data_IF_188680604053
#
_entry.id   IF_188680604053
#
_cell.length_a   1.000
_cell.length_b   1.000
_cell.length_c   1.000
_cell.angle_alpha   90.00
_cell.angle_beta   90.00
_cell.angle_gamma   90.00
#
_symmetry.space_group_name_H-M   'P 1'
#
loop_
_entity.id
_entity.type
_entity.pdbx_description
1 polymer ?
#
# COMPACT_ATOMS: atom_id res chain seq x y z
N UNK A 1 55.49 -0.96 -35.15
CA UNK A 1 53.81 -0.25 -34.78
C UNK A 1 52.80 -0.46 -34.42
N UNK A 2 52.07 -0.01 -33.48
CA UNK A 2 51.31 -0.19 -32.03
C UNK A 2 49.65 -0.18 -32.92
N UNK A 3 48.77 -1.47 -32.65
CA UNK A 3 47.40 -1.20 -32.58
C UNK A 3 47.06 -2.24 -32.32
N UNK A 4 45.84 -2.71 -31.65
CA UNK A 4 45.71 -3.73 -30.38
C UNK A 4 43.89 -4.38 -30.59
N UNK A 5 43.93 -5.94 -30.07
CA UNK A 5 42.67 -6.48 -29.67
C UNK A 5 42.27 -6.53 -28.85
N UNK A 6 41.11 -5.45 -28.68
CA UNK A 6 40.49 -5.03 -27.13
C UNK A 6 39.38 -6.34 -27.67
N UNK A 7 39.44 -7.18 -26.07
CA UNK A 7 38.56 -7.57 -25.63
C UNK A 7 37.14 -7.23 -25.61
N UNK A 8 36.12 -7.22 -26.03
CA UNK A 8 34.65 -6.48 -25.18
C UNK A 8 34.53 -8.08 -24.24
N UNK A 9 34.14 -7.68 -23.34
CA UNK A 9 33.07 -8.45 -22.75
C UNK A 9 32.59 -7.23 -22.32
N UNK A 10 31.08 -7.98 -22.70
CA UNK A 10 29.50 -7.48 -22.94
C UNK A 10 29.12 -8.30 -21.63
N UNK A 11 29.35 -7.75 -20.60
CA UNK A 11 28.65 -7.91 -19.15
C UNK A 11 27.10 -7.27 -19.47
N UNK A 12 26.12 -8.64 -19.76
CA UNK A 12 24.96 -8.30 -19.80
C UNK A 12 24.38 -8.61 -18.30
N UNK A 13 24.19 -6.83 -17.74
CA UNK A 13 23.88 -6.22 -16.53
C UNK A 13 22.20 -6.40 -16.88
N UNK A 14 21.76 -7.68 -17.17
CA UNK A 14 20.20 -7.89 -16.39
C UNK A 14 19.77 -7.24 -15.59
N UNK A 15 19.78 -6.32 -15.23
CA UNK A 15 18.87 -5.34 -14.30
C UNK A 15 17.19 -6.31 -13.88
N UNK A 16 17.35 -6.66 -13.15
CA UNK A 16 15.53 -7.22 -12.99
C UNK A 16 15.04 -6.02 -12.20
N UNK A 17 14.51 -5.22 -13.67
CA UNK A 17 13.46 -4.38 -13.36
C UNK A 17 12.34 -4.74 -12.19
N UNK A 18 12.68 -4.85 -11.08
CA UNK A 18 11.79 -5.22 -9.90
C UNK A 18 10.58 -4.03 -10.07
N UNK A 19 9.39 -3.82 -10.85
CA UNK A 19 8.50 -3.08 -11.02
C UNK A 19 8.16 -2.82 -9.73
N UNK A 20 8.63 -1.11 -9.35
CA UNK A 20 8.31 -0.29 -8.30
C UNK A 20 7.22 0.26 -8.36
N UNK A 21 6.57 0.04 -7.53
CA UNK A 21 5.21 0.64 -7.55
C UNK A 21 5.10 2.44 -8.03
N UNK A 22 6.22 2.86 -7.94
CA UNK A 22 5.95 3.95 -8.75
C UNK A 22 5.42 4.31 -10.17
N UNK A 23 6.08 2.68 -10.90
CA UNK A 23 5.60 2.82 -12.46
C UNK A 23 4.36 3.23 -12.65
N UNK A 24 3.65 1.87 -11.74
CA UNK A 24 2.07 1.93 -11.75
C UNK A 24 1.21 3.42 -11.47
N UNK A 25 2.22 4.75 -10.30
CA UNK A 25 1.42 5.76 -10.22
C UNK A 25 2.74 6.87 -10.59
N UNK A 26 3.11 7.12 -11.50
CA UNK A 26 4.31 8.22 -12.21
C UNK A 26 3.56 9.60 -11.80
N UNK A 27 5.01 10.09 -10.90
CA UNK A 27 4.53 11.60 -10.25
C UNK A 27 3.89 11.75 -8.93
N UNK A 28 4.01 10.57 -8.02
CA UNK A 28 3.20 10.68 -6.93
C UNK A 28 4.20 11.25 -6.10
N UNK A 29 3.29 12.04 -5.52
CA UNK A 29 3.83 13.04 -4.14
C UNK A 29 3.60 13.00 -2.87
N UNK A 30 4.30 12.78 -1.78
CA UNK A 30 3.58 12.62 -0.64
C UNK A 30 2.44 13.80 -0.26
N UNK A 31 1.13 13.35 0.01
CA UNK A 31 0.21 14.22 0.40
C UNK A 31 0.76 14.14 1.81
N UNK A 32 0.48 13.28 2.66
CA UNK A 32 0.88 13.49 4.02
C UNK A 32 1.42 12.13 4.62
N UNK A 33 1.72 12.20 6.12
CA UNK A 33 2.14 10.88 7.11
C UNK A 33 1.89 11.02 8.24
N UNK A 34 2.02 9.87 8.85
CA UNK A 34 1.56 9.95 10.91
C UNK A 34 2.33 8.60 10.68
N UNK A 35 1.73 7.89 12.14
CA UNK A 35 2.12 7.24 12.70
C UNK A 35 0.97 6.21 12.95
N UNK A 36 1.21 4.97 13.47
CA UNK A 36 0.00 4.22 14.35
C UNK A 36 0.32 3.96 15.63
N UNK A 37 -0.21 4.45 16.37
CA UNK A 37 0.74 3.69 17.66
C UNK A 37 -0.71 2.99 18.51
N UNK A 38 -0.62 1.52 19.00
CA UNK A 38 -1.59 1.24 19.86
C UNK A 38 -1.01 0.53 21.32
N UNK A 39 -1.69 1.25 22.13
CA UNK A 39 -1.43 1.04 23.98
C UNK A 39 0.28 1.88 24.42
N UNK A 40 1.20 2.62 23.31
CA UNK A 40 1.70 3.50 22.95
C UNK A 40 2.85 2.68 22.34
N UNK A 41 3.10 1.46 21.82
CA UNK A 41 4.02 0.99 20.98
C UNK A 41 3.47 1.41 19.28
N UNK A 42 4.48 1.69 18.99
CA UNK A 42 4.63 1.84 17.47
C UNK A 42 4.36 0.78 16.37
N UNK A 43 3.73 1.14 15.84
CA UNK A 43 2.84 -0.63 15.06
C UNK A 43 4.11 -0.16 13.17
N UNK A 44 2.89 0.95 12.92
CA UNK A 44 3.52 0.78 11.53
C UNK A 44 3.39 2.90 11.70
N UNK A 45 4.55 3.41 10.19
CA UNK A 45 4.59 4.43 10.36
C UNK A 45 4.02 4.59 8.47
N UNK A 46 2.98 5.38 8.04
CA UNK A 46 1.76 5.35 6.65
C UNK A 46 2.04 7.00 6.41
N UNK A 47 2.49 6.78 4.72
CA UNK A 47 2.46 8.22 4.08
C UNK A 47 1.59 7.93 2.90
N UNK A 48 0.66 8.94 2.67
CA UNK A 48 0.33 9.15 1.64
C UNK A 48 0.55 9.86 0.36
N UNK A 49 0.53 8.95 -0.64
CA UNK A 49 1.22 9.38 -2.17
C UNK A 49 0.12 9.72 -2.72
N UNK A 50 0.22 10.55 -3.93
CA UNK A 50 -1.08 11.13 -4.88
C UNK A 50 0.08 11.74 -6.10
N UNK A 51 -0.33 11.50 -7.43
CA UNK A 51 -0.13 12.47 -8.57
C UNK A 51 -0.11 14.19 -8.11
N UNK A 52 -2.22 14.27 -7.25
CA UNK A 52 -1.87 15.30 -7.22
C UNK A 52 -1.97 15.99 -5.53
N UNK A 53 -1.45 17.45 -5.59
CA UNK A 53 -1.68 17.95 -4.18
C UNK A 53 -2.40 19.15 -4.66
N UNK A 54 -3.34 19.55 -3.64
CA UNK A 54 -3.97 19.09 -2.22
C UNK A 54 -5.00 17.54 -2.53
N UNK A 55 -4.56 16.77 -2.00
CA UNK A 55 -5.21 15.34 -1.95
C UNK A 55 -6.73 15.49 -2.29
N UNK A 56 -7.07 14.59 -3.49
CA UNK A 56 -8.14 14.48 -4.22
C UNK A 56 -8.77 12.94 -4.08
N UNK A 57 -10.21 13.02 -3.24
CA UNK A 57 -10.69 11.71 -2.80
C UNK A 57 -10.99 11.02 -4.04
N UNK A 58 -10.82 9.78 -4.61
CA UNK A 58 -11.31 8.60 -5.41
C UNK A 58 -10.50 8.95 -6.70
N UNK A 59 -8.72 9.31 -6.47
CA UNK A 59 -8.16 9.52 -7.24
C UNK A 59 -6.79 8.69 -6.94
N UNK A 60 -6.37 8.28 -8.31
CA UNK A 60 -4.36 7.32 -8.33
C UNK A 60 -3.78 7.59 -7.01
N UNK A 61 -3.86 6.86 -6.07
CA UNK A 61 -2.81 6.70 -4.73
C UNK A 61 -1.69 5.84 -4.47
N UNK A 62 -0.97 5.87 -3.34
CA UNK A 62 -0.37 4.31 -3.05
C UNK A 62 -0.54 5.30 -1.15
N UNK A 63 -0.70 3.87 -0.65
CA UNK A 63 -0.62 3.82 0.79
C UNK A 63 0.62 3.52 1.11
N UNK A 64 1.54 3.43 2.01
CA UNK A 64 2.96 2.98 2.35
C UNK A 64 3.10 2.64 3.75
N UNK A 65 3.04 1.52 4.34
CA UNK A 65 2.93 1.22 5.17
C UNK A 65 4.63 0.76 5.65
N UNK A 66 5.08 1.38 6.40
CA UNK A 66 6.73 0.66 7.65
C UNK A 66 5.98 0.17 8.40
N UNK A 67 6.83 -1.11 8.56
CA UNK A 67 6.21 -1.81 10.26
C UNK A 67 6.86 -1.60 11.23
N UNK A 68 7.30 -1.37 12.33
CA UNK A 68 8.04 -1.71 13.50
C UNK A 68 7.75 -2.70 14.20
N UNK A 69 7.08 -3.86 13.55
CA UNK A 69 6.88 -4.80 14.86
C UNK A 69 6.57 -6.23 14.27
N UNK A 70 6.85 -7.24 14.34
CA UNK A 70 6.63 -8.44 14.22
C UNK A 70 4.89 -8.43 13.95
N UNK A 71 4.30 -8.70 12.48
CA UNK A 71 3.28 -9.11 12.44
C UNK A 71 2.43 -10.18 11.60
N UNK A 72 2.22 -11.40 12.19
CA UNK A 72 2.07 -12.21 11.52
C UNK A 72 0.71 -12.14 10.01
N UNK A 73 1.09 -12.47 8.84
CA UNK A 73 -0.09 -12.26 7.65
C UNK A 73 -1.40 -12.31 7.95
N UNK A 74 -1.56 -13.46 8.37
CA UNK A 74 -2.99 -13.75 9.39
C UNK A 74 -3.64 -12.72 10.29
N UNK A 75 -2.92 -12.18 10.98
CA UNK A 75 -3.23 -10.67 11.72
C UNK A 75 -3.66 -9.65 10.78
N UNK A 76 -2.65 -9.51 9.51
CA UNK A 76 -2.99 -8.31 8.96
C UNK A 76 -4.45 -8.63 8.20
N UNK A 77 -4.55 -9.52 7.53
CA UNK A 77 -5.88 -10.06 6.91
C UNK A 77 -6.91 -10.17 8.03
N UNK A 78 -7.10 -10.59 9.17
CA UNK A 78 -7.76 -10.53 10.15
C UNK A 78 -8.20 -8.94 10.77
N UNK A 79 -7.59 -8.09 10.86
CA UNK A 79 -7.73 -6.87 10.78
C UNK A 79 -8.56 -6.48 9.85
N UNK A 80 -7.61 -6.67 8.86
CA UNK A 80 -7.98 -5.72 7.70
C UNK A 80 -10.06 -5.94 7.42
N UNK A 81 -10.11 -7.46 7.43
CA UNK A 81 -11.66 -7.70 7.40
C UNK A 81 -11.90 -7.35 8.15
N UNK A 82 -11.57 -6.86 9.58
CA UNK A 82 -12.58 -6.95 10.27
C UNK A 82 -12.87 -5.22 10.68
N UNK A 83 -11.67 -3.95 9.99
CA UNK A 83 -11.81 -3.21 9.63
C UNK A 83 -12.98 -2.44 8.35
N UNK A 84 -12.85 -3.47 7.10
CA UNK A 84 -13.65 -3.16 6.28
C UNK A 84 -15.04 -3.60 6.30
N UNK A 85 -15.32 -4.78 7.18
CA UNK A 85 -16.59 -5.00 7.72
C UNK A 85 -16.88 -3.97 8.42
N UNK A 86 -17.03 -3.09 9.80
CA UNK A 86 -17.14 -2.25 10.57
C UNK A 86 -17.15 -0.82 9.89
N UNK A 87 -16.62 -0.87 8.69
CA UNK A 87 -16.88 0.93 7.93
C UNK A 87 -17.75 0.41 6.42
N UNK A 88 -17.98 -0.43 6.34
CA UNK A 88 -18.77 -1.08 4.81
C UNK A 88 -20.04 -1.58 5.48
N UNK A 89 -20.31 -1.56 6.41
CA UNK A 89 -21.57 -2.64 7.66
C UNK A 89 -21.83 -3.47 6.37
N UNK A 90 -23.08 -2.80 6.39
CA UNK A 90 -24.19 -4.12 5.73
C UNK A 90 -24.15 -4.14 3.77
N UNK A 91 -22.98 -3.09 3.60
CA UNK A 91 -22.56 -2.46 1.82
C UNK A 91 -22.13 -4.15 1.06
N UNK A 92 -21.54 -4.55 2.47
CA UNK A 92 -20.23 -5.93 2.24
C UNK A 92 -21.04 -7.22 2.35
N UNK A 93 -21.39 -8.05 1.63
CA UNK A 93 -21.90 -9.17 2.25
C UNK A 93 -20.59 -10.33 2.58
N UNK A 94 -21.18 -11.64 3.21
CA UNK A 94 -20.00 -12.32 3.87
C UNK A 94 -19.51 -13.30 2.78
N UNK A 95 -19.97 -13.07 1.88
CA UNK A 95 -19.34 -13.97 0.47
C UNK A 95 -18.13 -12.95 -0.08
N UNK A 96 -18.43 -11.48 -0.62
CA UNK A 96 -17.81 -10.86 -0.51
C UNK A 96 -16.29 -10.79 0.20
N UNK A 97 -16.82 -10.98 1.30
CA UNK A 97 -15.50 -10.46 2.92
C UNK A 97 -14.51 -11.78 2.61
N UNK A 98 -15.34 -13.28 2.42
CA UNK A 98 -14.21 -14.11 2.30
C UNK A 98 -13.35 -14.31 0.84
N UNK A 99 -14.37 -13.46 -0.43
CA UNK A 99 -13.04 -13.51 -1.56
C UNK A 99 -12.58 -12.32 -1.10
N UNK A 100 -12.51 -11.46 -0.38
CA UNK A 100 -11.62 -10.55 -0.19
C UNK A 100 -10.79 -10.59 0.68
N UNK A 101 -10.38 -11.89 1.77
CA UNK A 101 -9.56 -11.80 2.94
C UNK A 101 -8.74 -13.26 1.97
N UNK A 102 -9.29 -13.60 0.92
CA UNK A 102 -8.43 -14.63 -0.10
C UNK A 102 -7.68 -14.24 -1.11
N UNK A 103 -8.02 -12.41 -1.45
CA UNK A 103 -7.30 -11.60 -1.95
C UNK A 103 -5.69 -11.13 -1.21
N UNK A 104 -6.48 -10.58 0.06
CA UNK A 104 -5.15 -9.99 1.39
C UNK A 104 -4.74 -11.16 1.29
N UNK A 105 -4.96 -12.55 1.46
CA UNK A 105 -3.88 -13.85 2.22
C UNK A 105 -2.64 -13.95 0.60
N UNK A 106 -3.03 -13.46 -0.28
CA UNK A 106 -1.97 -13.69 -1.74
C UNK A 106 -1.39 -12.44 -1.59
N UNK A 107 -2.03 -11.08 -0.91
CA UNK A 107 -1.11 -9.97 -0.96
C UNK A 107 -0.07 -9.93 -0.01
N UNK A 108 -0.34 -10.46 0.86
CA UNK A 108 0.51 -9.71 2.44
C UNK A 108 1.06 -10.89 2.83
N UNK A 109 2.36 -11.01 3.55
CA UNK A 109 3.48 -11.73 3.97
C UNK A 109 3.49 -11.44 5.69
N UNK A 110 3.98 -12.00 5.92
CA UNK A 110 4.55 -11.58 7.66
C UNK A 110 5.86 -10.84 7.48
N UNK A 111 5.13 -9.60 8.42
CA UNK A 111 6.41 -8.75 8.36
C UNK A 111 6.90 -8.23 9.25
N UNK A 112 8.10 -7.94 9.43
CA UNK A 112 8.78 -7.76 10.58
C UNK A 112 9.45 -6.24 10.82
N UNK A 113 9.73 -5.71 11.44
CA UNK A 113 10.21 -4.42 11.85
C UNK A 113 11.35 -3.48 10.28
N UNK A 114 10.93 -2.67 9.46
CA UNK A 114 12.03 -2.04 8.73
C UNK A 114 11.05 -3.05 7.64
N UNK A 115 10.38 -3.44 7.62
CA UNK A 115 9.66 -3.48 6.11
C UNK A 115 8.41 -3.30 5.31
N UNK A 116 8.20 -3.13 4.47
CA UNK A 116 7.07 -1.81 3.93
C UNK A 116 6.25 -2.55 2.78
N UNK A 117 4.94 -2.74 3.15
CA UNK A 117 4.05 -2.65 2.43
C UNK A 117 3.48 -1.50 1.72
N UNK A 118 3.64 -1.46 0.53
CA UNK A 118 2.76 -0.18 -0.50
C UNK A 118 1.36 -1.08 -1.44
N UNK A 119 0.07 -0.35 -0.76
CA UNK A 119 -1.26 -0.21 -1.26
C UNK A 119 -0.98 0.63 -3.08
N UNK A 120 -1.08 0.49 -4.19
CA UNK A 120 -1.76 1.34 -5.29
C UNK A 120 -3.22 1.13 -5.40
N UNK A 121 -3.92 2.43 -5.62
CA UNK A 121 -5.33 1.90 -5.49
C UNK A 121 -5.59 3.16 -6.96
N UNK A 122 -5.84 2.45 -7.76
CA UNK A 122 -6.47 2.63 -8.66
C UNK A 122 -7.96 2.75 -9.04
N UNK A 123 -8.64 3.49 -8.78
CA UNK A 123 -10.03 3.92 -8.56
C UNK A 123 -10.91 3.41 -10.51
N UNK A 124 -12.17 2.52 -9.79
CA UNK A 124 -12.28 1.96 -10.83
C UNK A 124 -12.39 0.81 -11.26
N UNK A 125 -10.90 0.34 -11.03
CA UNK A 125 -10.23 -0.64 -11.54
C UNK A 125 -9.48 -2.02 -10.37
N UNK A 126 -8.96 -1.83 -9.90
CA UNK A 126 -7.75 -2.36 -8.79
C UNK A 126 -6.94 -1.71 -7.25
N UNK A 127 -6.35 -2.40 -6.87
CA UNK A 127 -5.81 -2.60 -5.80
C UNK A 127 -4.42 -3.32 -6.44
N UNK A 128 -3.26 -3.01 -6.24
CA UNK A 128 -1.93 -3.51 -6.57
C UNK A 128 -0.86 -3.28 -5.46
N UNK A 129 -0.30 -4.87 -4.49
CA UNK A 129 -0.27 -4.90 -3.39
C UNK A 129 1.26 -5.14 -3.98
N UNK A 130 2.58 -4.55 -2.86
CA UNK A 130 4.39 -4.39 -3.52
C UNK A 130 4.26 -4.50 -2.08
N UNK A 131 5.56 -5.63 -1.98
CA UNK A 131 6.61 -6.27 -0.96
C UNK A 131 7.99 -5.17 -1.11
N UNK A 132 8.23 -4.10 -0.24
CA UNK A 132 9.16 -3.45 -0.84
C UNK A 132 8.79 -2.79 -2.24
N UNK A 133 9.97 -3.21 -3.10
CA UNK A 133 9.76 -2.94 -4.69
C UNK A 133 9.07 -4.22 -5.66
N UNK A 134 8.41 -5.55 -5.30
CA UNK A 134 8.50 -6.21 -5.98
C UNK A 134 6.55 -6.12 -5.40
N UNK A 135 6.13 -6.12 -6.69
CA UNK A 135 4.26 -6.69 -7.24
C UNK A 135 4.39 -8.25 -6.54
N UNK A 136 3.38 -8.08 -5.62
CA UNK A 136 3.29 -9.24 -4.74
C UNK A 136 1.67 -9.62 -5.00
N UNK A 137 0.98 -9.07 -5.84
CA UNK A 137 -0.62 -9.01 -6.01
C UNK A 137 -0.95 -7.95 -6.97
N UNK A 138 -2.16 -8.42 -7.61
CA UNK A 138 -3.08 -7.56 -8.05
C UNK A 138 -4.33 -8.09 -7.74
N UNK A 139 -5.10 -7.43 -7.24
CA UNK A 139 -6.30 -7.59 -6.62
C UNK A 139 -7.68 -6.88 -7.63
N UNK A 140 -7.91 -7.40 -9.01
CA UNK A 140 -8.64 -7.10 -10.18
C UNK A 140 -10.30 -6.39 -9.91
N UNK A 141 -10.74 -6.25 -8.54
CA UNK A 141 -11.88 -5.88 -7.69
C UNK A 141 -11.87 -4.52 -7.19
N UNK A 142 -12.97 -3.70 -7.72
CA UNK A 142 -12.54 -2.24 -7.26
C UNK A 142 -12.85 -1.69 -6.32
N UNK A 143 -14.17 -2.48 -5.70
CA UNK A 143 -14.85 -2.41 -4.60
C UNK A 143 -14.03 -3.02 -3.57
N UNK A 144 -13.35 -3.96 -3.28
CA UNK A 144 -12.37 -4.20 -3.21
C UNK A 144 -11.66 -3.06 -2.11
N UNK A 145 -10.68 -2.53 -4.01
CA UNK A 145 -10.03 -1.60 -3.90
C UNK A 145 -10.55 -0.14 -3.00
N UNK A 146 -11.98 -0.10 -3.40
CA UNK A 146 -12.29 1.23 -2.83
C UNK A 146 -12.88 1.15 -1.04
N UNK A 147 -12.74 -0.54 -0.58
CA UNK A 147 -13.02 -0.72 0.65
C UNK A 147 -11.81 -0.72 1.80
N UNK A 148 -10.95 -1.44 1.27
CA UNK A 148 -9.41 -1.20 1.66
C UNK A 148 -8.87 -0.06 2.11
N UNK A 149 -8.55 1.18 0.78
CA UNK A 149 -8.37 2.19 1.21
C UNK A 149 -9.04 2.87 2.19
N UNK A 150 -10.30 2.75 2.19
CA UNK A 150 -11.14 3.14 3.47
C UNK A 150 -10.65 2.90 4.50
N UNK A 151 -10.46 1.70 4.69
CA UNK A 151 -9.13 1.58 6.77
C UNK A 151 -9.13 2.72 7.00
N UNK A 152 -8.28 3.58 5.88
CA UNK A 152 -7.30 5.02 6.22
C UNK A 152 -8.37 6.16 5.99
N UNK A 153 -8.63 6.27 5.44
CA UNK A 153 -9.04 7.77 4.44
C UNK A 153 -10.58 7.60 4.85
N UNK A 154 -11.59 6.70 5.40
CA UNK A 154 -12.87 7.04 5.11
C UNK A 154 -12.94 8.14 6.77
N UNK A 155 -13.57 8.94 6.90
CA UNK A 155 -14.02 9.95 7.99
C UNK A 155 -14.93 8.62 9.12
N UNK A 156 -15.03 7.20 9.19
CA UNK A 156 -15.29 6.79 9.97
C UNK A 156 -14.08 5.37 10.23
N UNK A 157 -12.67 6.13 10.06
CA UNK A 157 -11.59 5.09 10.38
C UNK A 157 -11.64 5.25 12.02
N UNK A 158 -10.93 4.50 12.90
CA UNK A 158 -10.63 4.12 13.84
C UNK A 158 -9.68 5.25 14.34
N UNK A 159 -8.91 6.09 12.98
CA UNK A 159 -7.76 6.61 13.50
C UNK A 159 -7.80 7.44 12.91
N UNK A 160 -8.75 8.82 13.34
CA UNK A 160 -9.29 9.94 12.89
C UNK A 160 -7.57 11.08 12.94
N UNK A 161 -6.77 10.88 13.76
CA UNK A 161 -5.58 11.62 13.72
C UNK A 161 -4.43 11.39 12.72
N UNK A 162 -4.53 10.25 12.70
CA UNK A 162 -3.57 9.83 11.61
C UNK A 162 -4.12 10.02 10.21
N UNK A 163 -5.11 9.55 9.59
CA UNK A 163 -6.08 9.75 8.88
C UNK A 163 -6.08 11.14 8.69
N UNK A 164 -6.24 12.69 9.52
CA UNK A 164 -5.41 14.02 8.71
C UNK A 164 -4.38 14.32 8.67
N UNK A 165 -3.75 13.21 9.52
CA UNK A 165 -1.67 13.51 9.14
C UNK A 165 -1.70 12.99 7.35
N UNK A 166 -2.62 11.72 7.32
CA UNK A 166 -1.96 11.39 5.74
C UNK A 166 -2.64 12.11 4.81
N UNK A 167 -3.85 12.99 4.82
CA UNK A 167 -5.02 14.01 4.36
C UNK A 167 -3.95 15.61 4.04
N UNK A 168 -2.74 15.86 4.77
CA UNK A 168 -2.19 16.44 5.15
C UNK A 168 -3.31 17.90 5.80
N UNK A 169 -4.07 17.38 6.49
CA UNK A 169 -4.79 18.34 7.21
C UNK A 169 -4.51 18.99 8.68
N UNK A 170 -2.93 18.34 8.81
CA UNK A 170 -2.44 19.25 9.88
C UNK A 170 -1.17 19.83 9.57
N UNK A 171 -1.32 21.10 9.11
CA UNK A 171 -1.01 21.86 8.66
C UNK A 171 -1.20 23.30 8.27
N UNK A 172 -2.05 24.28 9.54
CA UNK A 172 -1.46 25.38 8.82
C UNK A 172 -1.57 26.35 9.97
#
# INVERSE_FOLDING_TARGET
MRAPRWLWLVILLSGSAAADWREALPNAQVVGGGELTLFGFRVYTARLLSPAKPFVADAPMALELTYHRNIDREDLVDASIDEIKRISGSRVTAEQLAGWREQMNQSFVDVQPGMKITGVYLPGREARFYVGEKLQHVVPDSQFAKAFFSIWLDPKTRNPELREQLLGSTGS
#
